data_IF_267029583643
#
_entry.id   IF_267029583643
#
_cell.length_a   1.000
_cell.length_b   1.000
_cell.length_c   1.000
_cell.angle_alpha   90.00
_cell.angle_beta   90.00
_cell.angle_gamma   90.00
#
_symmetry.space_group_name_H-M   'P 1'
#
loop_
_entity.id
_entity.type
_entity.pdbx_description
1 polymer ?
2 non-polymer ?
3 non-polymer ?
4 water ?
#
# COMPACT_ATOMS: atom_id res chain seq x y z
N UNK A 1 -5.10 17.76 4.66
CA UNK A 1 -5.96 16.87 3.81
C UNK A 1 -5.35 15.48 3.89
N UNK A 2 -4.13 15.37 3.35
CA UNK A 2 -3.27 14.15 3.35
C UNK A 2 -2.25 14.24 4.49
N UNK A 3 -2.19 15.36 5.22
CA UNK A 3 -1.04 15.64 6.13
C UNK A 3 -0.96 14.58 7.24
N UNK A 4 -2.10 14.01 7.67
CA UNK A 4 -2.17 13.02 8.78
C UNK A 4 -1.45 11.72 8.36
N UNK A 5 -1.27 11.49 7.05
CA UNK A 5 -0.62 10.28 6.50
C UNK A 5 0.89 10.45 6.40
N UNK A 6 1.40 11.69 6.45
CA UNK A 6 2.83 11.92 6.15
C UNK A 6 3.72 11.40 7.25
N UNK A 7 4.91 10.99 6.84
CA UNK A 7 5.94 10.53 7.76
C UNK A 7 6.40 9.13 7.50
N UNK A 8 7.02 8.57 8.52
CA UNK A 8 7.67 7.25 8.46
C UNK A 8 6.87 6.29 9.33
N UNK A 9 6.53 5.14 8.76
CA UNK A 9 5.63 4.14 9.38
C UNK A 9 6.30 2.77 9.33
N UNK A 10 6.10 1.95 10.35
CA UNK A 10 6.68 0.59 10.41
C UNK A 10 5.55 -0.41 10.60
N UNK A 11 5.61 -1.51 9.87
CA UNK A 11 4.58 -2.57 9.98
C UNK A 11 4.69 -3.20 11.37
N UNK A 12 3.57 -3.33 12.08
CA UNK A 12 3.52 -3.98 13.42
C UNK A 12 2.55 -5.15 13.47
N UNK A 13 1.70 -5.37 12.46
CA UNK A 13 0.74 -6.49 12.48
C UNK A 13 0.31 -6.76 11.04
N UNK A 14 0.09 -8.03 10.71
CA UNK A 14 -0.37 -8.39 9.35
C UNK A 14 -1.32 -9.58 9.45
N UNK A 15 -2.49 -9.44 8.87
CA UNK A 15 -3.48 -10.53 8.84
C UNK A 15 -3.78 -10.85 7.38
N UNK A 16 -3.58 -12.11 6.99
CA UNK A 16 -4.04 -12.66 5.68
C UNK A 16 -3.27 -12.05 4.50
N UNK A 17 -2.04 -11.58 4.67
CA UNK A 17 -1.25 -11.16 3.50
C UNK A 17 -0.99 -12.33 2.56
N UNK A 18 -0.72 -13.53 3.09
CA UNK A 18 -0.51 -14.72 2.23
C UNK A 18 -1.74 -14.92 1.31
N UNK A 19 -2.95 -14.83 1.86
CA UNK A 19 -4.19 -15.05 1.07
C UNK A 19 -4.28 -13.99 -0.03
N UNK A 20 -3.98 -12.74 0.29
CA UNK A 20 -4.02 -11.62 -0.68
C UNK A 20 -2.98 -11.90 -1.77
N UNK A 21 -1.75 -12.25 -1.38
CA UNK A 21 -0.68 -12.51 -2.38
C UNK A 21 -1.05 -13.72 -3.24
N UNK A 22 -1.63 -14.77 -2.65
CA UNK A 22 -1.96 -15.99 -3.45
C UNK A 22 -3.09 -15.67 -4.42
N UNK A 23 -4.03 -14.80 -4.03
CA UNK A 23 -5.10 -14.31 -4.94
C UNK A 23 -4.50 -13.64 -6.18
N UNK A 24 -3.41 -12.91 -6.01
CA UNK A 24 -2.73 -12.19 -7.13
C UNK A 24 -1.79 -13.10 -7.90
N UNK A 25 -1.64 -14.36 -7.49
CA UNK A 25 -0.80 -15.33 -8.21
C UNK A 25 0.67 -15.24 -7.82
N UNK A 26 1.01 -14.62 -6.69
CA UNK A 26 2.42 -14.52 -6.24
C UNK A 26 2.88 -15.94 -5.88
N UNK A 27 4.11 -16.27 -6.27
CA UNK A 27 4.73 -17.60 -6.12
C UNK A 27 5.03 -17.88 -4.66
N UNK A 28 5.04 -19.14 -4.23
CA UNK A 28 5.22 -19.48 -2.79
C UNK A 28 6.53 -18.92 -2.21
N UNK A 29 7.60 -18.81 -3.00
CA UNK A 29 8.92 -18.37 -2.52
C UNK A 29 8.84 -16.88 -2.17
N UNK A 30 8.24 -16.07 -3.04
CA UNK A 30 8.07 -14.62 -2.72
C UNK A 30 7.14 -14.48 -1.52
N UNK A 31 6.06 -15.24 -1.46
CA UNK A 31 5.14 -15.17 -0.29
C UNK A 31 5.89 -15.52 1.00
N UNK A 32 6.78 -16.51 0.94
CA UNK A 32 7.53 -16.96 2.13
C UNK A 32 8.35 -15.78 2.68
N UNK A 33 9.13 -15.13 1.83
CA UNK A 33 9.96 -13.96 2.25
C UNK A 33 9.07 -12.80 2.69
N UNK A 34 8.02 -12.48 1.95
CA UNK A 34 7.07 -11.38 2.28
C UNK A 34 6.43 -11.60 3.65
N UNK A 35 6.22 -12.85 4.08
CA UNK A 35 5.55 -13.15 5.36
C UNK A 35 6.44 -12.77 6.55
N UNK A 36 7.74 -12.62 6.31
CA UNK A 36 8.70 -12.35 7.40
C UNK A 36 9.29 -10.94 7.22
N UNK A 37 8.83 -10.20 6.23
CA UNK A 37 9.31 -8.84 5.94
C UNK A 37 8.48 -7.83 6.75
N UNK A 38 9.13 -6.84 7.37
CA UNK A 38 8.42 -5.76 8.11
C UNK A 38 8.82 -4.42 7.50
N UNK A 39 8.14 -4.01 6.42
CA UNK A 39 8.49 -2.83 5.66
C UNK A 39 8.37 -1.54 6.49
N UNK A 40 9.14 -0.56 6.04
CA UNK A 40 9.02 0.86 6.44
C UNK A 40 8.32 1.58 5.29
N UNK A 41 7.24 2.28 5.58
CA UNK A 41 6.55 3.09 4.57
C UNK A 41 6.83 4.56 4.86
N UNK A 42 7.32 5.29 3.87
CA UNK A 42 7.59 6.75 4.00
C UNK A 42 6.67 7.48 3.05
N UNK A 43 5.91 8.43 3.56
CA UNK A 43 4.96 9.21 2.73
C UNK A 43 5.37 10.68 2.87
N UNK A 44 5.66 11.29 1.74
CA UNK A 44 6.17 12.68 1.70
C UNK A 44 5.34 13.42 0.67
N UNK A 45 5.22 14.73 0.84
CA UNK A 45 4.55 15.57 -0.17
C UNK A 45 5.47 16.72 -0.56
N UNK A 46 5.32 17.14 -1.80
CA UNK A 46 5.95 18.35 -2.36
C UNK A 46 4.87 18.97 -3.24
N UNK A 47 4.21 20.00 -2.72
CA UNK A 47 3.00 20.57 -3.35
C UNK A 47 1.91 19.51 -3.51
N UNK A 48 1.44 19.25 -4.73
CA UNK A 48 0.37 18.25 -4.96
C UNK A 48 0.98 16.90 -5.33
N UNK A 49 2.31 16.72 -5.21
CA UNK A 49 2.91 15.40 -5.56
C UNK A 49 3.23 14.65 -4.28
N UNK A 50 2.63 13.47 -4.12
CA UNK A 50 2.98 12.54 -3.03
C UNK A 50 4.07 11.60 -3.53
N UNK A 51 4.93 11.19 -2.62
CA UNK A 51 5.89 10.10 -2.88
C UNK A 51 5.73 9.10 -1.74
N UNK A 52 5.49 7.86 -2.12
CA UNK A 52 5.26 6.75 -1.17
C UNK A 52 6.36 5.73 -1.43
N UNK A 53 7.26 5.61 -0.46
CA UNK A 53 8.38 4.64 -0.45
C UNK A 53 7.97 3.47 0.45
N UNK A 54 8.28 2.26 0.02
CA UNK A 54 8.13 1.05 0.85
C UNK A 54 9.50 0.37 0.84
N UNK A 55 10.16 0.35 2.00
CA UNK A 55 11.56 -0.13 2.15
C UNK A 55 11.60 -1.40 3.00
N UNK A 56 12.41 -2.35 2.57
CA UNK A 56 12.68 -3.58 3.35
C UNK A 56 13.98 -4.19 2.89
N UNK A 57 14.50 -5.14 3.66
CA UNK A 57 15.78 -5.81 3.37
C UNK A 57 15.72 -6.35 1.94
N UNK A 58 14.64 -7.06 1.62
CA UNK A 58 14.52 -7.93 0.43
C UNK A 58 13.84 -7.21 -0.74
N UNK A 59 13.15 -6.10 -0.50
CA UNK A 59 12.36 -5.45 -1.56
C UNK A 59 12.12 -3.97 -1.26
N UNK A 60 12.16 -3.15 -2.30
CA UNK A 60 11.93 -1.70 -2.18
C UNK A 60 11.07 -1.24 -3.34
N UNK A 61 10.14 -0.36 -3.06
CA UNK A 61 9.33 0.30 -4.10
C UNK A 61 9.29 1.80 -3.82
N UNK A 62 8.93 2.56 -4.86
CA UNK A 62 8.77 4.01 -4.76
C UNK A 62 7.83 4.42 -5.88
N UNK A 63 6.82 5.17 -5.50
CA UNK A 63 5.88 5.76 -6.47
C UNK A 63 5.75 7.23 -6.12
N UNK A 64 5.48 8.02 -7.13
CA UNK A 64 5.13 9.45 -7.00
C UNK A 64 3.87 9.66 -7.81
N UNK A 65 2.92 10.39 -7.24
CA UNK A 65 1.60 10.56 -7.88
C UNK A 65 0.98 11.86 -7.40
N UNK A 66 0.07 12.38 -8.21
CA UNK A 66 -0.86 13.45 -7.83
C UNK A 66 -2.21 12.81 -7.52
N UNK A 67 -2.83 13.18 -6.41
CA UNK A 67 -4.14 12.61 -6.08
C UNK A 67 -5.08 12.86 -7.26
N UNK A 68 -5.83 11.84 -7.63
CA UNK A 68 -6.92 11.93 -8.61
C UNK A 68 -6.40 11.89 -10.04
N UNK A 69 -5.10 11.63 -10.27
CA UNK A 69 -4.52 11.55 -11.63
C UNK A 69 -3.92 10.15 -11.82
N UNK A 70 -4.37 9.45 -12.85
CA UNK A 70 -3.90 8.08 -13.14
C UNK A 70 -2.40 8.09 -13.41
N UNK A 71 -1.71 7.06 -12.96
CA UNK A 71 -0.27 6.88 -13.22
C UNK A 71 -0.01 5.42 -13.51
N UNK A 72 1.04 5.18 -14.28
CA UNK A 72 1.56 3.82 -14.50
C UNK A 72 2.39 3.41 -13.28
N UNK A 73 2.21 2.17 -12.86
CA UNK A 73 2.89 1.63 -11.66
C UNK A 73 3.34 0.22 -11.99
N UNK A 74 4.55 -0.11 -11.56
CA UNK A 74 5.05 -1.51 -11.55
C UNK A 74 5.08 -1.97 -10.09
N UNK A 75 4.22 -2.91 -9.71
CA UNK A 75 4.08 -3.31 -8.29
C UNK A 75 5.25 -4.20 -7.84
N UNK A 76 5.31 -4.46 -6.55
CA UNK A 76 6.42 -5.19 -5.91
C UNK A 76 6.48 -6.60 -6.50
N UNK A 77 5.32 -7.13 -6.87
CA UNK A 77 5.19 -8.47 -7.50
C UNK A 77 5.16 -8.35 -9.03
N UNK A 78 5.55 -7.21 -9.61
CA UNK A 78 5.88 -7.07 -11.04
C UNK A 78 4.64 -7.00 -11.92
N UNK A 79 3.48 -6.63 -11.38
CA UNK A 79 2.30 -6.30 -12.18
C UNK A 79 2.50 -4.89 -12.75
N UNK A 80 2.27 -4.74 -14.05
CA UNK A 80 2.21 -3.41 -14.69
C UNK A 80 0.74 -2.97 -14.65
N UNK A 81 0.43 -1.99 -13.80
CA UNK A 81 -0.96 -1.58 -13.53
C UNK A 81 -1.16 -0.10 -13.88
N UNK A 82 -2.43 0.24 -14.04
CA UNK A 82 -2.92 1.63 -14.09
C UNK A 82 -3.47 1.95 -12.71
N UNK A 83 -2.92 2.98 -12.06
CA UNK A 83 -3.19 3.33 -10.65
C UNK A 83 -3.83 4.70 -10.55
N UNK A 84 -4.66 4.86 -9.54
CA UNK A 84 -5.14 6.20 -9.15
C UNK A 84 -5.28 6.18 -7.64
N UNK A 85 -4.82 7.25 -7.00
CA UNK A 85 -4.95 7.41 -5.52
C UNK A 85 -5.82 8.63 -5.29
N UNK A 86 -6.90 8.47 -4.53
CA UNK A 86 -7.78 9.60 -4.17
C UNK A 86 -8.06 9.58 -2.68
N UNK A 87 -8.20 10.77 -2.09
CA UNK A 87 -8.77 10.94 -0.73
C UNK A 87 -10.28 10.78 -0.82
N UNK A 88 -10.81 9.91 0.04
CA UNK A 88 -12.23 9.52 0.04
C UNK A 88 -12.61 9.30 1.49
N UNK A 89 -13.45 10.15 2.08
CA UNK A 89 -13.78 10.07 3.51
C UNK A 89 -12.55 10.11 4.38
N UNK A 90 -11.53 10.85 3.94
CA UNK A 90 -10.29 11.04 4.69
C UNK A 90 -9.37 9.82 4.60
N UNK A 91 -9.75 8.83 3.80
CA UNK A 91 -8.92 7.63 3.53
C UNK A 91 -8.14 7.87 2.22
N UNK A 92 -6.96 7.28 2.12
CA UNK A 92 -6.15 7.29 0.89
C UNK A 92 -6.45 6.00 0.12
N UNK A 93 -7.25 6.08 -0.95
CA UNK A 93 -7.74 4.90 -1.68
C UNK A 93 -6.89 4.80 -2.93
N UNK A 94 -6.18 3.70 -3.05
CA UNK A 94 -5.30 3.38 -4.18
C UNK A 94 -5.96 2.24 -4.95
N UNK A 95 -6.37 2.51 -6.17
CA UNK A 95 -7.02 1.53 -7.07
C UNK A 95 -6.03 1.16 -8.16
N UNK A 96 -5.75 -0.13 -8.33
CA UNK A 96 -4.86 -0.68 -9.37
C UNK A 96 -5.75 -1.46 -10.33
N UNK A 97 -5.54 -1.26 -11.63
CA UNK A 97 -6.28 -2.00 -12.70
C UNK A 97 -5.29 -2.54 -13.71
N UNK A 98 -5.47 -3.80 -14.11
CA UNK A 98 -4.60 -4.47 -15.10
C UNK A 98 -5.36 -5.70 -15.58
N UNK A 99 -5.30 -5.99 -16.88
CA UNK A 99 -5.90 -7.22 -17.45
C UNK A 99 -7.34 -7.41 -17.00
N UNK A 100 -8.10 -6.33 -16.81
CA UNK A 100 -9.51 -6.37 -16.41
C UNK A 100 -9.69 -6.66 -14.93
N UNK A 101 -8.57 -6.84 -14.22
CA UNK A 101 -8.54 -7.10 -12.75
C UNK A 101 -8.45 -5.77 -12.00
N UNK A 102 -8.85 -5.78 -10.72
CA UNK A 102 -8.77 -4.61 -9.83
C UNK A 102 -8.27 -5.07 -8.46
N UNK A 103 -7.41 -4.27 -7.84
CA UNK A 103 -7.19 -4.40 -6.39
C UNK A 103 -7.20 -3.02 -5.75
N UNK A 104 -7.65 -2.94 -4.51
CA UNK A 104 -7.58 -1.69 -3.75
C UNK A 104 -6.64 -1.84 -2.58
N UNK A 105 -5.94 -0.74 -2.32
CA UNK A 105 -5.05 -0.58 -1.15
C UNK A 105 -5.56 0.65 -0.42
N UNK A 106 -6.29 0.43 0.68
CA UNK A 106 -6.97 1.54 1.39
C UNK A 106 -6.15 1.81 2.65
N UNK A 107 -5.82 3.07 2.86
CA UNK A 107 -5.13 3.55 4.07
C UNK A 107 -6.07 4.45 4.88
N UNK A 108 -6.14 4.13 6.15
CA UNK A 108 -6.98 4.90 7.08
C UNK A 108 -6.14 5.12 8.33
N UNK A 109 -6.53 6.16 9.04
CA UNK A 109 -5.93 6.43 10.35
C UNK A 109 -6.99 6.12 11.39
N UNK A 110 -6.68 5.15 12.24
CA UNK A 110 -7.56 4.70 13.35
C UNK A 110 -6.68 4.71 14.60
N UNK A 111 -7.05 5.50 15.61
CA UNK A 111 -6.35 5.50 16.92
C UNK A 111 -4.86 5.80 16.71
N UNK A 112 -4.52 6.67 15.75
CA UNK A 112 -3.12 7.07 15.49
C UNK A 112 -2.34 6.10 14.59
N UNK A 113 -2.91 4.95 14.28
CA UNK A 113 -2.20 3.90 13.51
C UNK A 113 -2.69 3.99 12.07
N UNK A 114 -1.83 3.61 11.13
CA UNK A 114 -2.21 3.63 9.71
C UNK A 114 -2.61 2.20 9.35
N UNK A 115 -3.88 2.00 9.06
CA UNK A 115 -4.43 0.66 8.72
C UNK A 115 -4.47 0.55 7.21
N UNK A 116 -3.76 -0.43 6.66
CA UNK A 116 -3.74 -0.69 5.21
C UNK A 116 -4.61 -1.91 4.96
N UNK A 117 -5.69 -1.74 4.19
CA UNK A 117 -6.56 -2.87 3.82
C UNK A 117 -6.37 -3.17 2.34
N UNK A 118 -5.98 -4.41 2.04
CA UNK A 118 -5.71 -4.86 0.66
C UNK A 118 -6.82 -5.81 0.27
N UNK A 119 -7.49 -5.54 -0.85
CA UNK A 119 -8.61 -6.36 -1.35
C UNK A 119 -8.35 -6.74 -2.80
N UNK A 120 -8.42 -8.04 -3.08
CA UNK A 120 -8.40 -8.60 -4.45
C UNK A 120 -9.27 -9.85 -4.46
N UNK A 121 -10.13 -9.96 -5.47
CA UNK A 121 -11.16 -11.01 -5.50
C UNK A 121 -11.92 -11.03 -4.19
N UNK A 122 -11.90 -12.14 -3.45
CA UNK A 122 -12.56 -12.21 -2.13
C UNK A 122 -11.56 -12.04 -0.99
N UNK A 123 -10.26 -11.96 -1.29
CA UNK A 123 -9.19 -11.90 -0.27
C UNK A 123 -9.12 -10.49 0.33
N UNK A 124 -9.00 -10.41 1.65
CA UNK A 124 -8.91 -9.13 2.40
C UNK A 124 -7.78 -9.27 3.42
N UNK A 125 -6.75 -8.46 3.26
CA UNK A 125 -5.59 -8.44 4.18
C UNK A 125 -5.63 -7.09 4.91
N UNK A 126 -5.32 -7.11 6.20
CA UNK A 126 -5.20 -5.90 7.05
C UNK A 126 -3.80 -5.81 7.63
N UNK A 127 -3.09 -4.74 7.29
CA UNK A 127 -1.73 -4.46 7.78
C UNK A 127 -1.78 -3.19 8.60
N UNK A 128 -1.24 -3.31 9.79
CA UNK A 128 -1.17 -2.20 10.74
C UNK A 128 0.24 -1.63 10.73
N UNK A 129 0.33 -0.33 10.47
CA UNK A 129 1.57 0.46 10.57
C UNK A 129 1.45 1.42 11.76
N UNK A 130 2.57 1.60 12.45
CA UNK A 130 2.74 2.52 13.61
C UNK A 130 3.81 3.55 13.25
N UNK A 131 3.61 4.79 13.70
CA UNK A 131 4.60 5.86 13.48
C UNK A 131 5.97 5.43 14.02
N UNK A 132 7.04 5.70 13.27
CA UNK A 132 8.40 5.30 13.64
C UNK A 132 8.71 5.91 15.00
X LIG B 1 2.50 -3.02 2.22
X LIG B 1 2.13 -4.07 1.19
X LIG B 1 1.72 -3.41 -0.13
X LIG B 1 1.06 -4.40 -1.11
X LIG B 1 11.41 -10.78 -1.76
X LIG B 1 9.85 -9.77 -1.44
X LIG B 1 9.06 -9.47 -2.52
X LIG B 1 7.90 -8.70 -2.36
X LIG B 1 9.51 -9.29 -0.19
X LIG B 1 8.34 -8.53 -0.03
X LIG B 1 7.50 -8.23 -1.10
X LIG B 1 6.42 -7.53 -1.14
X LIG B 1 5.30 -8.05 -1.77
X LIG B 1 6.25 -6.25 -0.81
X LIG B 1 7.17 -5.29 -0.22
X LIG B 1 7.66 -5.37 1.04
X LIG B 1 8.55 -4.39 1.42
X LIG B 1 8.92 -3.35 0.56
X LIG B 1 8.40 -3.27 -0.71
X LIG B 1 7.53 -4.26 -1.08
X LIG B 1 4.93 -5.93 -1.16
X LIG B 1 4.38 -7.07 -1.74
X LIG B 1 3.07 -7.20 -2.40
X LIG B 1 3.00 -8.28 -3.24
X LIG B 1 1.85 -8.45 -3.96
X LIG B 1 0.81 -7.55 -3.86
X LIG B 1 0.94 -6.44 -3.08
X LIG B 1 2.07 -6.26 -2.35
X LIG B 1 2.17 -5.13 -1.52
X LIG B 1 2.81 -1.86 1.85
X LIG B 1 2.52 -3.38 3.39
X LIG C 1 5.63 9.42 11.88
X LIG C 1 4.89 10.54 12.60
X LIG C 1 4.49 8.88 10.98
X LIG C 1 6.57 10.12 10.91
X LIG D 1 6.31 -6.43 16.28
X LIG D 1 5.52 -5.15 16.32
X LIG D 1 5.21 -7.49 16.25
X LIG D 1 6.96 -6.45 14.94
#
# INVERSE_FOLDING_TARGET
>A
MVDAFLGTWKLVDSKNFDDYMKSLGVGFATRQVASMTKPTTIIEKNGDILTLKTHSTFKNTEISFKLGVEFDETTADDRKVKSIVTLDGGKLVHLQKWDGQETTLVRELIDGKLILTLTHGTAVCTRTYEKEA
>B hetero
1 JEC C1 C2 C3 C4 BR C23 C22 C21 C24 C25 C20 N1 N2 C13 C14 C19 C18 C17 C16 C15 C12 C11 C6 C7 C8 C9 C10 C5 O3 O2 O1
>C hetero
1 SO3 S O1 O2 O3
>D hetero
1 SO3 S O1 O2 O3
#
